data_IF_817639699279
#
_entry.id   IF_817639699279
#
_cell.length_a   1.000
_cell.length_b   1.000
_cell.length_c   1.000
_cell.angle_alpha   90.00
_cell.angle_beta   90.00
_cell.angle_gamma   90.00
#
_symmetry.space_group_name_H-M   'P 1'
#
loop_
_entity.id
_entity.type
_entity.pdbx_description
1 polymer ?
#
# COMPACT_ATOMS: atom_id res chain seq x y z
N UNK A 1 -23.67 1.01 1.29
CA UNK A 1 -22.71 2.04 1.14
C UNK A 1 -20.83 1.82 0.10
N UNK A 2 -21.21 1.52 -1.24
CA UNK A 2 -20.44 1.21 -1.58
C UNK A 2 -19.76 2.72 -2.08
N UNK A 3 -18.41 2.75 -0.91
CA UNK A 3 -17.35 3.76 -1.49
C UNK A 3 -16.78 3.98 -2.72
N UNK A 4 -16.63 4.27 -3.87
CA UNK A 4 -15.45 4.35 -5.01
C UNK A 4 -14.61 5.30 -4.74
N UNK A 5 -14.71 6.15 -3.62
CA UNK A 5 -13.39 6.93 -3.14
C UNK A 5 -12.55 5.95 -2.36
N UNK A 6 -11.15 6.18 -1.86
CA UNK A 6 -10.08 5.90 -1.34
C UNK A 6 -10.96 6.83 0.11
N UNK A 7 -10.60 5.97 1.16
CA UNK A 7 -10.25 6.71 2.35
C UNK A 7 -8.90 6.88 2.74
N UNK A 8 -8.65 8.07 3.41
CA UNK A 8 -7.88 7.87 3.92
C UNK A 8 -7.98 8.23 5.90
N UNK A 9 -7.05 7.58 6.68
CA UNK A 9 -7.12 7.89 7.53
C UNK A 9 -5.76 8.69 8.47
N UNK A 10 -5.75 9.33 9.29
CA UNK A 10 -4.94 10.60 9.55
C UNK A 10 -5.12 10.05 11.23
N UNK A 11 -4.51 8.94 12.08
CA UNK A 11 -4.24 8.97 13.51
C UNK A 11 -3.53 10.08 14.28
N UNK A 12 -2.50 11.12 13.74
CA UNK A 12 -1.56 11.63 14.41
C UNK A 12 -2.04 13.31 13.32
N UNK A 13 -0.83 14.36 14.12
CA UNK A 13 -0.46 15.73 13.50
C UNK A 13 0.22 15.04 12.72
N UNK A 14 0.43 15.70 11.16
CA UNK A 14 1.50 15.19 9.80
C UNK A 14 1.92 16.33 9.62
N UNK A 15 2.98 16.44 10.00
CA UNK A 15 4.60 17.84 9.13
C UNK A 15 4.07 18.17 7.88
N UNK A 16 3.65 19.08 7.82
CA UNK A 16 3.60 19.93 6.43
C UNK A 16 4.27 19.63 5.42
N UNK A 17 5.60 19.40 5.89
CA UNK A 17 6.42 19.02 5.26
C UNK A 17 6.44 17.33 4.47
N UNK A 18 5.82 16.44 5.33
CA UNK A 18 5.33 15.20 5.09
C UNK A 18 4.06 15.07 4.38
N UNK A 19 3.31 15.95 3.89
CA UNK A 19 2.48 16.05 3.32
C UNK A 19 2.19 15.88 1.83
N UNK A 20 3.47 16.10 1.38
CA UNK A 20 4.13 15.98 0.01
C UNK A 20 4.88 14.79 -0.48
N UNK A 21 4.15 13.66 0.42
CA UNK A 21 4.22 11.97 0.54
C UNK A 21 5.75 11.70 -0.27
N UNK A 22 6.74 12.09 0.09
CA UNK A 22 8.59 11.75 -0.75
C UNK A 22 8.40 10.61 -0.96
N UNK A 23 7.65 9.46 0.33
CA UNK A 23 8.46 7.83 0.43
C UNK A 23 6.88 7.63 0.64
N UNK A 24 6.28 6.70 -0.58
CA UNK A 24 4.82 5.73 -0.30
C UNK A 24 5.47 4.38 0.02
N UNK A 25 4.77 3.75 0.46
CA UNK A 25 4.79 2.26 0.49
C UNK A 25 3.26 1.76 0.32
N UNK A 26 3.39 0.48 -0.79
CA UNK A 26 2.19 0.03 -0.67
C UNK A 26 2.12 -1.67 -0.79
N UNK A 27 1.23 -2.07 0.58
CA UNK A 27 1.38 -3.38 0.78
C UNK A 27 0.60 -4.16 -0.18
N UNK A 28 1.33 -5.14 -0.66
CA UNK A 28 1.38 -5.92 -1.34
C UNK A 28 0.78 -7.47 -0.71
N UNK A 29 -0.48 -8.26 -1.22
CA UNK A 29 -0.91 -9.45 -0.96
C UNK A 29 -1.46 -10.28 -1.97
N UNK A 30 -1.40 -9.22 -3.95
CA UNK A 30 -1.67 -10.30 -4.38
C UNK A 30 -3.25 -10.39 -5.35
N UNK A 31 -3.98 -9.73 -4.31
CA UNK A 31 -5.67 -9.33 -4.31
C UNK A 31 -5.78 -8.53 -5.39
N UNK A 32 -6.93 -8.75 -5.83
CA UNK A 32 -7.42 -7.78 -6.16
C UNK A 32 -7.61 -6.43 -6.02
N UNK A 33 -7.97 -6.43 -4.81
CA UNK A 33 -8.31 -4.68 -4.10
C UNK A 33 -6.86 -4.28 -3.86
N UNK A 34 -5.77 -4.87 -3.84
CA UNK A 34 -4.01 -4.95 -3.69
C UNK A 34 -3.97 -4.32 -5.19
N UNK A 35 -4.25 -4.93 -6.50
CA UNK A 35 -3.82 -4.44 -7.84
C UNK A 35 -4.37 -2.81 -7.91
N UNK A 36 -5.19 -2.11 -7.00
CA UNK A 36 -5.94 -0.70 -7.14
C UNK A 36 -4.93 -0.02 -6.51
N UNK A 37 -4.72 -0.94 -5.34
CA UNK A 37 -3.62 0.62 -3.75
C UNK A 37 -2.21 0.42 -4.96
N UNK A 38 -1.79 -0.59 -5.77
CA UNK A 38 -0.63 -0.34 -6.28
C UNK A 38 -0.54 0.77 -7.79
N UNK A 39 -1.73 0.32 -8.23
CA UNK A 39 -2.17 1.46 -9.36
C UNK A 39 -2.70 2.71 -8.59
N UNK A 40 -3.53 3.04 -7.84
CA UNK A 40 -3.34 4.32 -6.89
C UNK A 40 -2.05 5.02 -6.59
N UNK A 41 -1.22 3.81 -5.98
CA UNK A 41 0.64 4.33 -5.41
C UNK A 41 0.96 5.18 -6.42
N UNK A 42 1.24 4.01 -7.50
CA UNK A 42 2.20 4.60 -8.31
C UNK A 42 1.60 6.02 -9.15
N UNK A 43 0.16 6.00 -9.45
CA UNK A 43 0.23 7.58 -9.53
C UNK A 43 -0.01 8.61 -8.85
N UNK A 44 0.30 8.37 -7.39
CA UNK A 44 0.40 9.29 -6.77
C UNK A 44 2.03 9.31 -6.39
N UNK A 45 2.93 8.68 -6.38
CA UNK A 45 4.02 8.67 -6.94
C UNK A 45 4.43 9.15 -8.17
N UNK A 46 4.20 9.18 -9.07
CA UNK A 46 4.29 10.01 -10.22
C UNK A 46 3.57 11.44 -10.07
N UNK A 47 2.55 11.73 -9.45
CA UNK A 47 2.48 13.22 -9.24
C UNK A 47 3.38 13.62 -8.19
N UNK A 48 3.44 13.51 -6.97
CA UNK A 48 4.76 13.84 -5.58
C UNK A 48 5.95 13.36 -6.28
N UNK A 49 6.07 12.99 -7.14
CA UNK A 49 7.75 12.88 -7.66
C UNK A 49 8.22 11.90 -6.33
N UNK A 50 7.29 11.00 -5.68
CA UNK A 50 8.29 10.22 -5.05
C UNK A 50 8.47 8.52 -5.21
N UNK A 51 9.42 8.29 -4.39
CA UNK A 51 10.04 6.76 -4.51
C UNK A 51 8.81 6.21 -3.74
N UNK A 52 8.33 5.05 -4.23
CA UNK A 52 7.11 3.81 -4.03
C UNK A 52 8.29 2.68 -3.42
N UNK A 53 8.02 2.11 -2.25
CA UNK A 53 8.17 1.08 -1.98
C UNK A 53 7.44 -0.06 -2.11
N UNK A 54 6.88 -1.60 -2.84
CA UNK A 54 6.41 -2.12 -2.23
C UNK A 54 6.83 -3.42 -1.50
N UNK A 55 5.79 -3.60 -0.52
CA UNK A 55 6.50 -4.28 0.86
C UNK A 55 5.32 -5.42 0.69
N UNK A 56 5.94 -6.63 0.51
CA UNK A 56 5.07 -7.94 0.16
C UNK A 56 5.70 -9.25 1.73
N UNK A 57 5.28 -9.28 2.49
CA UNK A 57 5.44 -10.38 3.80
C UNK A 57 5.61 -11.72 3.17
N UNK A 58 6.81 -12.38 2.71
CA UNK A 58 6.98 -13.51 2.55
C UNK A 58 6.87 -14.44 3.44
N UNK A 59 5.75 -15.40 2.38
CA UNK A 59 5.97 -16.92 3.62
C UNK A 59 7.39 -17.61 3.97
N UNK A 60 7.55 -18.69 5.02
CA UNK A 60 8.79 -19.15 5.06
C UNK A 60 9.21 -20.04 4.55
N UNK A 61 8.86 -19.89 3.03
CA UNK A 61 9.31 -21.01 1.83
C UNK A 61 9.72 -19.83 0.88
N UNK A 62 9.53 -18.96 0.83
CA UNK A 62 9.47 -17.86 -0.55
C UNK A 62 11.03 -17.11 -0.23
N UNK A 63 12.14 -17.00 -0.99
CA UNK A 63 13.01 -15.73 -0.91
C UNK A 63 12.58 -14.64 -1.25
N UNK A 64 13.88 -13.84 -0.76
CA UNK A 64 13.75 -12.42 -1.80
C UNK A 64 13.41 -12.21 -2.90
N UNK A 65 13.67 -13.45 -3.62
CA UNK A 65 14.15 -13.29 -4.95
C UNK A 65 13.06 -13.34 -5.70
N UNK A 66 12.04 -14.74 -5.54
CA UNK A 66 11.04 -15.33 -5.80
C UNK A 66 9.78 -14.09 -5.33
N UNK A 67 9.57 -13.96 -4.06
CA UNK A 67 8.72 -12.44 -3.55
C UNK A 67 8.88 -11.01 -4.69
N UNK A 68 10.15 -10.76 -5.34
CA UNK A 68 10.46 -9.42 -5.84
C UNK A 68 9.71 -9.96 -7.27
N UNK A 69 9.98 -11.19 -8.10
CA UNK A 69 9.44 -11.81 -9.33
C UNK A 69 7.84 -11.59 -9.05
N UNK A 70 7.20 -12.17 -8.09
CA UNK A 70 6.06 -12.14 -8.08
C UNK A 70 4.79 -10.62 -8.38
N UNK A 71 5.54 -9.91 -7.27
CA UNK A 71 5.42 -8.22 -7.40
C UNK A 71 5.47 -7.97 -8.79
N UNK A 72 6.73 -8.51 -9.38
CA UNK A 72 7.30 -7.91 -11.04
C UNK A 72 5.95 -8.42 -12.00
N UNK A 73 5.40 -10.15 -11.76
CA UNK A 73 4.47 -10.13 -12.38
C UNK A 73 2.92 -9.64 -12.47
N UNK A 74 2.69 -9.53 -11.01
CA UNK A 74 1.63 -8.85 -10.72
C UNK A 74 0.92 -7.55 -10.82
N UNK A 75 2.29 -6.60 -10.65
CA UNK A 75 1.75 -5.52 -11.16
C UNK A 75 3.22 -4.47 -11.93
N UNK A 76 2.75 -4.21 -12.91
CA UNK A 76 4.04 -3.48 -13.95
C UNK A 76 4.21 -2.16 -13.84
N UNK A 77 4.89 -1.40 -12.61
CA UNK A 77 5.64 -0.01 -12.38
C UNK A 77 5.44 0.79 -13.48
N UNK A 78 4.58 1.91 -13.80
CA UNK A 78 5.35 2.80 -14.86
C UNK A 78 6.71 3.23 -14.85
N UNK A 79 6.44 3.39 -16.10
CA UNK A 79 8.17 4.45 -16.20
C UNK A 79 8.21 5.64 -15.36
N UNK A 80 8.99 6.50 -14.93
CA UNK A 80 9.42 6.98 -14.35
C UNK A 80 9.02 7.87 -12.96
N UNK A 81 8.98 6.42 -12.11
CA UNK A 81 9.05 6.10 -10.87
C UNK A 81 10.05 5.93 -9.97
N UNK A 82 10.92 5.83 -9.56
CA UNK A 82 12.08 5.79 -8.21
C UNK A 82 10.97 4.34 -7.65
N UNK A 83 11.40 3.37 -7.72
CA UNK A 83 10.94 2.04 -6.71
C UNK A 83 11.53 1.23 -6.60
N UNK A 84 11.46 -0.11 -5.07
CA UNK A 84 12.14 -0.75 -4.95
C UNK A 84 11.62 -1.98 -3.90
N UNK A 85 11.68 -3.21 -3.85
CA UNK A 85 10.98 -4.20 -3.53
C UNK A 85 11.43 -4.57 -1.93
N UNK A 86 10.53 -4.65 -1.00
CA UNK A 86 10.74 -4.62 0.46
C UNK A 86 9.95 -6.33 0.21
N UNK A 87 10.85 -7.19 0.38
CA UNK A 87 10.19 -8.74 0.62
C UNK A 87 10.92 -9.07 1.98
N UNK A 88 9.86 -9.17 3.22
CA UNK A 88 10.23 -9.41 4.32
C UNK A 88 9.38 -10.42 5.32
N UNK A 89 9.87 -11.36 5.82
CA UNK A 89 10.23 -12.28 6.71
C UNK A 89 9.08 -11.79 8.17
N UNK A 90 8.24 -12.98 8.05
CA UNK A 90 7.60 -12.04 9.68
C UNK A 90 6.66 -13.18 10.40
N UNK A 91 6.35 -12.85 11.23
CA UNK A 91 4.68 -13.56 11.98
C UNK A 91 3.41 -12.60 11.89
N UNK A 92 3.38 -11.18 11.84
CA UNK A 92 2.42 -11.15 11.86
C UNK A 92 2.45 -9.89 10.40
N UNK A 93 1.26 -9.71 9.34
CA UNK A 93 1.73 -8.45 8.56
C UNK A 93 1.57 -7.14 8.87
N UNK A 94 0.56 -6.25 9.74
CA UNK A 94 0.61 -5.34 10.44
C UNK A 94 1.96 -5.14 11.28
N UNK A 95 2.60 -5.72 11.77
CA UNK A 95 3.32 -5.43 12.88
C UNK A 95 4.82 -5.41 12.19
N UNK A 96 5.50 -5.92 10.96
CA UNK A 96 6.40 -5.42 10.28
C UNK A 96 5.74 -4.51 8.89
N UNK A 97 4.79 -4.15 8.61
CA UNK A 97 4.69 -2.92 7.75
C UNK A 97 4.72 -1.51 8.88
N UNK A 98 3.55 -1.79 9.84
CA UNK A 98 4.50 -0.62 10.95
C UNK A 98 5.64 -0.65 11.00
N UNK A 99 6.69 -1.08 11.30
CA UNK A 99 7.90 -1.34 11.41
C UNK A 99 9.05 -0.91 10.57
N UNK A 100 8.67 -1.01 8.89
CA UNK A 100 8.85 -0.99 7.94
C UNK A 100 9.20 0.41 7.79
N UNK A 101 8.02 0.93 7.73
CA UNK A 101 7.01 2.22 7.93
C UNK A 101 8.01 3.50 8.98
N UNK A 102 8.83 2.64 9.98
CA UNK A 102 9.08 3.69 10.89
C UNK A 102 10.51 3.51 10.46
N UNK A 103 10.77 2.78 10.12
CA UNK A 103 12.31 2.43 9.86
C UNK A 103 12.65 3.35 8.48
N UNK A 104 12.11 3.27 7.98
CA UNK A 104 12.17 3.90 6.18
C UNK A 104 11.64 5.52 6.31
N UNK A 105 10.94 5.99 7.38
CA UNK A 105 10.32 6.95 7.51
C UNK A 105 8.84 7.18 6.25
N UNK A 106 8.42 6.13 6.09
CA UNK A 106 7.64 6.36 5.24
C UNK A 106 6.33 7.65 5.52
N UNK A 107 5.88 8.33 4.23
CA UNK A 107 5.06 9.23 4.52
C UNK A 107 3.65 9.03 4.13
N UNK A 108 3.48 8.27 3.40
CA UNK A 108 2.34 7.66 3.25
C UNK A 108 2.28 5.80 2.88
N UNK A 109 1.52 5.15 3.90
CA UNK A 109 0.94 3.66 3.06
C UNK A 109 0.00 3.96 2.61
N UNK A 110 0.01 3.23 1.29
CA UNK A 110 -1.56 2.36 0.83
C UNK A 110 -1.83 0.93 0.84
N UNK A 111 -2.82 0.26 0.91
CA UNK A 111 -3.39 -0.82 1.03
C UNK A 111 -4.71 -1.03 0.43
N UNK A 112 -5.01 -2.24 -0.25
CA UNK A 112 -6.04 -2.79 -0.91
C UNK A 112 -6.75 -2.91 0.44
N UNK A 113 -8.36 -2.92 0.88
CA UNK A 113 -9.28 -3.08 1.57
C UNK A 113 -9.21 -5.13 2.48
N UNK A 114 -9.00 -5.74 1.13
CA UNK A 114 -9.14 -7.66 1.77
C UNK A 114 -8.27 -8.65 0.73
N UNK A 115 -8.32 -9.32 1.29
CA UNK A 115 -6.72 -10.13 0.37
C UNK A 115 -7.50 -10.92 -0.20
N UNK A 116 -8.76 -11.73 0.22
CA UNK A 116 -9.43 -12.91 -0.52
C UNK A 116 -10.93 -13.38 -0.86
N UNK A 117 -11.89 -12.42 -0.58
CA UNK A 117 -13.32 -12.72 -0.84
C UNK A 117 -13.85 -11.57 -2.67
N UNK A 118 -13.86 -12.97 -3.57
CA UNK A 118 -14.98 -12.20 -4.55
C UNK A 118 -16.62 -12.22 -4.16
N UNK A 119 -16.48 -11.60 -2.59
CA UNK A 119 -18.37 -11.77 -2.23
C UNK A 119 -18.31 -10.27 -2.54
N UNK A 120 -19.41 -10.22 -2.68
CA UNK A 120 -20.12 -9.14 -2.89
C UNK A 120 -20.08 -7.84 -1.61
N UNK A 121 -19.94 -8.35 -0.48
CA UNK A 121 -19.79 -7.90 0.74
C UNK A 121 -17.97 -7.50 0.99
N UNK A 122 -18.07 -5.93 1.41
CA UNK A 122 -16.45 -5.35 1.15
C UNK A 122 -16.38 -6.09 3.03
N UNK A 123 -15.18 -6.71 2.96
CA UNK A 123 -14.73 -6.93 4.30
C UNK A 123 -13.31 -5.87 4.93
N UNK A 124 -12.68 -5.44 5.61
CA UNK A 124 -11.64 -5.10 6.10
C UNK A 124 -11.08 -5.66 6.61
N UNK A 125 -9.43 -6.30 5.80
CA UNK A 125 -8.74 -7.47 6.50
C UNK A 125 -7.96 -6.87 7.69
N UNK A 126 -8.19 -7.68 8.81
CA UNK A 126 -7.10 -7.49 10.34
C UNK A 126 -6.06 -6.23 9.86
N UNK A 127 -5.23 -6.56 8.66
CA UNK A 127 -3.92 -6.20 9.12
C UNK A 127 -4.07 -4.43 8.37
N UNK A 128 -5.24 -4.27 7.65
CA UNK A 128 -5.68 -2.77 7.68
C UNK A 128 -5.94 -2.01 8.36
N UNK A 129 -7.05 -2.77 9.76
CA UNK A 129 -7.23 -2.13 10.41
C UNK A 129 -6.55 -1.99 11.76
N UNK A 130 -5.71 -3.07 12.05
CA UNK A 130 -4.35 -2.41 12.87
C UNK A 130 -3.37 -1.48 12.52
N UNK A 131 -2.91 -1.53 10.90
CA UNK A 131 -1.93 -0.59 10.77
C UNK A 131 -2.77 0.88 10.10
N UNK A 132 -3.75 0.83 10.05
CA UNK A 132 -4.84 2.01 10.05
C UNK A 132 -5.24 2.57 11.32
N UNK A 133 -5.01 2.15 12.51
CA UNK A 133 -5.54 2.23 13.92
C UNK A 133 -3.99 2.60 14.36
N UNK A 134 -2.73 2.27 14.20
CA UNK A 134 -1.78 2.50 14.69
C UNK A 134 0.03 3.16 13.78
N UNK A 135 -0.72 3.03 12.65
CA UNK A 135 0.31 4.01 11.56
C UNK A 135 0.39 5.58 12.35
N UNK A 136 1.93 5.85 12.26
CA UNK A 136 2.47 6.97 12.43
C UNK A 136 2.59 8.40 10.99
N UNK A 137 1.86 7.59 9.88
CA UNK A 137 1.89 8.59 8.85
C UNK A 137 0.50 8.05 8.53
N UNK A 138 -0.19 9.20 7.43
CA UNK A 138 -1.69 8.89 6.70
C UNK A 138 -1.32 7.22 6.31
N UNK A 139 -2.91 6.61 6.28
CA UNK A 139 -3.12 5.29 5.57
C UNK A 139 -4.15 5.72 4.53
N UNK A 140 -4.12 4.99 3.23
CA UNK A 140 -5.32 5.30 2.18
C UNK A 140 -5.37 3.42 2.01
N UNK A 141 -7.45 3.35 1.90
CA UNK A 141 -7.35 1.97 1.66
C UNK A 141 -7.99 2.49 0.41
N UNK A 142 -8.07 1.43 -0.47
CA UNK A 142 -8.41 1.12 -1.77
C UNK A 142 -9.15 0.19 -1.79
N UNK A 143 -10.65 0.73 -2.56
CA UNK A 143 -11.80 -0.85 -2.61
C UNK A 143 -12.02 -0.95 -3.67
N UNK A 144 -11.70 -0.01 -5.06
CA UNK A 144 -12.64 -0.04 -6.32
C UNK A 144 -11.66 0.54 -7.10
N UNK A 145 -11.77 0.12 -8.48
CA UNK A 145 -10.85 0.38 -9.50
C UNK A 145 -11.04 2.08 -9.53
N UNK A 146 -12.54 2.59 -9.67
CA UNK A 146 -12.36 4.07 -9.77
C UNK A 146 -12.08 4.84 -8.77
N UNK A 147 -11.68 4.53 -7.88
CA UNK A 147 -10.69 5.02 -6.85
C UNK A 147 -9.41 6.02 -7.62
N UNK A 148 -8.99 5.37 -8.92
CA UNK A 148 -7.34 5.50 -9.65
C UNK A 148 -8.01 6.74 -10.36
N UNK A 149 -9.75 6.78 -11.02
CA UNK A 149 -9.67 7.55 -11.87
C UNK A 149 -9.58 8.91 -11.55
N UNK A 150 -9.65 10.04 -9.70
CA UNK A 150 -10.12 10.62 -9.21
C UNK A 150 -8.72 11.08 -9.24
N UNK A 151 -7.26 11.03 -9.46
CA UNK A 151 -6.11 11.79 -8.89
C UNK A 151 -6.15 12.74 -10.23
N UNK A 152 -6.59 12.26 -11.65
CA UNK A 152 -6.23 13.21 -12.71
C UNK A 152 -6.83 14.01 -12.82
N UNK A 153 -7.81 14.86 -11.60
CA UNK A 153 -8.17 15.98 -11.73
C UNK A 153 -7.65 16.74 -11.13
#
# INVERSE_FOLDING_TARGET
MHSTSPVMIVNRFIPKEKLNFKKIMVGVDFSKSCKYACEFAAKLALKYNSKLSFFHMSSPKESEKEGEEKIQKFYKTPEGIEYEYKIWAGTQPYTEILKLAREKEIDLIVMGSHTRDESERVYVGSAVEHVSAESLCPVVIVTHPDAVLKIEK
#
